data_IF_439161288707
#
_entry.id   IF_439161288707
#
_cell.length_a   1.000
_cell.length_b   1.000
_cell.length_c   1.000
_cell.angle_alpha   90.00
_cell.angle_beta   90.00
_cell.angle_gamma   90.00
#
_symmetry.space_group_name_H-M   'P 1'
#
loop_
_entity.id
_entity.type
_entity.pdbx_description
1 polymer ?
#
# COMPACT_ATOMS: atom_id res chain seq x y z
N UNK A 1 10.85 -3.33 -35.13
CA UNK A 1 9.84 -3.31 -34.48
C UNK A 1 10.02 -2.75 -32.79
N UNK A 2 9.81 -2.21 -32.23
CA UNK A 2 10.03 -1.64 -31.07
C UNK A 2 9.95 -3.05 -30.15
N UNK A 3 11.29 -3.21 -29.66
CA UNK A 3 11.86 -4.30 -28.94
C UNK A 3 11.00 -4.37 -27.14
N UNK A 4 10.21 -3.04 -26.99
CA UNK A 4 9.45 -3.12 -25.74
C UNK A 4 8.11 -4.11 -25.97
N UNK A 5 7.80 -4.48 -27.47
CA UNK A 5 7.13 -5.27 -27.56
C UNK A 5 7.01 -6.87 -27.28
N UNK A 6 8.51 -6.90 -27.15
CA UNK A 6 9.08 -8.30 -26.77
C UNK A 6 9.40 -8.46 -25.24
N UNK A 7 8.89 -7.55 -24.34
CA UNK A 7 9.52 -7.92 -23.33
C UNK A 7 8.20 -8.88 -22.45
N UNK A 8 8.67 -9.65 -21.67
CA UNK A 8 7.99 -10.45 -20.79
C UNK A 8 6.89 -10.42 -19.56
N UNK A 9 7.92 -9.49 -18.82
CA UNK A 9 6.48 -8.43 -18.16
C UNK A 9 5.61 -7.42 -18.74
N UNK A 10 4.82 -7.44 -18.58
CA UNK A 10 3.84 -6.43 -18.57
C UNK A 10 4.29 -5.18 -18.06
N UNK A 11 4.63 -5.24 -17.00
CA UNK A 11 4.95 -3.79 -16.19
C UNK A 11 6.38 -3.15 -16.91
N UNK A 12 7.19 -3.68 -18.17
CA UNK A 12 8.03 -3.09 -19.38
C UNK A 12 7.57 -2.84 -20.13
N UNK A 13 6.22 -3.52 -20.62
CA UNK A 13 6.06 -3.30 -21.78
C UNK A 13 4.71 -2.44 -22.23
N UNK A 14 3.31 -3.53 -21.80
CA UNK A 14 2.20 -2.54 -21.82
C UNK A 14 1.97 -1.74 -20.56
N UNK A 15 2.55 -1.95 -19.19
CA UNK A 15 2.45 -0.88 -18.26
C UNK A 15 3.25 0.05 -18.16
N UNK A 16 4.22 0.16 -18.99
CA UNK A 16 5.60 0.69 -18.72
C UNK A 16 5.22 2.32 -17.99
N UNK A 17 4.02 2.77 -18.71
CA UNK A 17 4.54 4.22 -18.65
C UNK A 17 3.21 4.34 -16.86
N UNK A 18 2.65 3.39 -16.76
CA UNK A 18 2.10 3.67 -15.64
C UNK A 18 2.41 2.87 -13.90
N UNK A 19 3.55 3.25 -14.03
CA UNK A 19 4.99 2.35 -13.46
C UNK A 19 6.31 3.23 -13.00
N UNK A 20 6.31 5.01 -13.45
CA UNK A 20 7.06 5.54 -13.64
C UNK A 20 7.86 5.69 -11.84
N UNK A 21 7.11 5.93 -10.74
CA UNK A 21 7.60 5.84 -9.44
C UNK A 21 8.44 4.57 -9.66
N UNK A 22 7.46 3.65 -9.37
CA UNK A 22 8.13 2.57 -8.74
C UNK A 22 9.47 2.18 -9.95
N UNK A 23 9.27 2.51 -10.75
CA UNK A 23 10.60 2.15 -12.10
C UNK A 23 11.96 3.03 -11.54
N UNK A 24 11.83 4.14 -11.06
CA UNK A 24 12.87 5.35 -10.55
C UNK A 24 13.49 5.04 -9.18
N UNK A 25 12.42 3.88 -8.63
CA UNK A 25 13.21 3.84 -7.28
C UNK A 25 13.80 2.23 -7.44
N UNK A 26 12.99 1.45 -7.90
CA UNK A 26 13.25 -0.18 -7.44
C UNK A 26 13.93 -1.12 -9.10
N UNK A 27 14.51 0.00 -10.19
CA UNK A 27 14.73 -0.67 -11.43
C UNK A 27 16.46 -0.95 -11.40
N UNK A 28 16.85 -2.09 -11.83
CA UNK A 28 18.01 -2.23 -11.70
C UNK A 28 19.23 -0.46 -11.90
N UNK A 29 18.60 0.28 -12.94
CA UNK A 29 19.61 1.57 -12.71
C UNK A 29 19.18 2.23 -11.30
N UNK A 30 18.07 2.20 -10.93
CA UNK A 30 18.10 2.72 -9.09
C UNK A 30 19.14 2.07 -8.26
N UNK A 31 18.85 0.54 -8.33
CA UNK A 31 20.07 0.04 -7.01
C UNK A 31 21.32 0.51 -7.13
N UNK A 32 22.37 -0.08 -8.29
CA UNK A 32 23.46 0.37 -9.12
C UNK A 32 23.54 1.72 -8.13
N UNK A 33 22.32 2.88 -8.83
CA UNK A 33 22.84 4.50 -8.43
C UNK A 33 23.01 4.61 -6.70
N UNK A 34 22.01 3.47 -6.06
CA UNK A 34 21.85 4.02 -3.97
C UNK A 34 23.17 3.00 -4.10
N UNK A 35 23.37 1.87 -4.57
CA UNK A 35 25.13 1.36 -4.01
C UNK A 35 26.21 2.17 -4.44
N UNK A 36 26.18 3.26 -5.55
CA UNK A 36 27.37 3.97 -6.13
C UNK A 36 27.14 5.13 -4.66
N UNK A 37 25.48 5.83 -4.34
CA UNK A 37 25.87 6.83 -3.21
C UNK A 37 26.25 6.10 -2.44
N UNK A 38 25.87 4.83 -1.36
CA UNK A 38 26.24 4.33 -0.27
C UNK A 38 27.75 4.27 -0.41
N UNK A 39 28.59 3.63 -1.52
CA UNK A 39 30.02 3.94 -0.90
C UNK A 39 30.24 5.16 -1.27
N UNK A 40 30.11 5.70 -1.58
CA UNK A 40 30.57 7.74 -1.54
C UNK A 40 30.12 8.21 -0.71
N UNK A 41 28.98 7.75 0.45
CA UNK A 41 28.91 7.96 1.64
C UNK A 41 29.59 7.57 2.93
N UNK A 42 30.02 6.28 2.44
CA UNK A 42 30.76 5.56 3.63
C UNK A 42 32.33 5.89 3.30
N UNK A 43 32.52 6.35 1.79
CA UNK A 43 34.31 6.99 1.76
C UNK A 43 34.06 8.31 2.24
N UNK A 44 33.71 9.14 2.15
CA UNK A 44 33.35 9.98 2.65
C UNK A 44 33.06 10.29 4.55
N UNK A 45 32.52 9.61 5.01
CA UNK A 45 32.41 8.98 6.65
C UNK A 45 33.81 9.02 6.98
N UNK A 46 34.66 7.96 6.07
CA UNK A 46 35.42 7.35 6.59
C UNK A 46 37.11 7.98 6.55
N UNK A 47 36.99 8.72 5.40
CA UNK A 47 37.75 9.89 5.12
C UNK A 47 37.80 10.88 6.68
N UNK A 48 36.60 11.43 6.79
CA UNK A 48 36.28 12.48 7.69
C UNK A 48 36.79 12.40 9.42
N UNK A 49 36.39 10.82 9.50
CA UNK A 49 37.20 10.45 10.95
C UNK A 49 37.94 9.71 11.13
N UNK A 50 38.59 9.11 9.67
CA UNK A 50 39.73 8.52 10.14
C UNK A 50 41.28 8.91 9.52
N UNK A 51 40.83 9.47 8.40
CA UNK A 51 41.92 9.53 7.27
C UNK A 51 42.02 11.60 7.00
N UNK A 52 41.44 12.25 7.77
CA UNK A 52 41.25 13.73 7.40
C UNK A 52 42.00 14.25 6.86
N UNK A 53 43.28 13.79 6.59
CA UNK A 53 44.73 14.29 5.61
C UNK A 53 44.79 14.22 4.14
N UNK A 54 43.69 13.50 3.58
CA UNK A 54 43.27 12.85 2.68
C UNK A 54 42.28 13.43 2.21
N UNK A 55 41.13 14.23 2.68
CA UNK A 55 39.89 15.07 2.62
C UNK A 55 40.33 16.15 2.51
N UNK A 56 41.40 16.86 1.05
CA UNK A 56 41.13 17.97 0.31
C UNK A 56 40.40 18.26 -0.23
N UNK A 57 40.35 20.09 -0.26
CA UNK A 57 38.91 20.43 -1.35
C UNK A 57 38.37 19.93 -2.10
N UNK A 58 39.44 19.62 -3.16
CA UNK A 58 39.46 18.75 -3.97
C UNK A 58 38.29 17.70 -4.29
N UNK A 59 39.14 16.98 -3.54
CA UNK A 59 38.35 15.38 -2.78
C UNK A 59 36.70 15.61 -2.49
N UNK A 60 36.79 16.77 -1.35
CA UNK A 60 35.28 16.73 -1.11
C UNK A 60 34.59 17.16 -1.81
N UNK A 61 34.94 18.59 -3.05
CA UNK A 61 34.30 18.60 -3.97
C UNK A 61 33.75 17.29 -4.90
N UNK A 62 34.46 16.85 -5.46
CA UNK A 62 34.74 15.46 -5.93
C UNK A 62 33.52 14.89 -5.47
N UNK A 63 33.64 14.11 -4.21
CA UNK A 63 32.82 13.18 -3.53
C UNK A 63 31.13 14.02 -3.51
N UNK A 64 30.99 15.33 -2.50
CA UNK A 64 29.73 16.30 -3.09
C UNK A 64 28.97 16.15 -4.52
N UNK A 65 30.05 16.05 -5.64
CA UNK A 65 29.12 16.16 -6.96
C UNK A 65 28.74 15.20 -6.87
N UNK A 66 29.50 13.70 -6.71
CA UNK A 66 29.30 12.45 -7.15
C UNK A 66 27.96 12.06 -6.42
N UNK A 67 27.83 12.65 -5.03
CA UNK A 67 26.71 12.32 -4.12
C UNK A 67 25.69 12.91 -4.58
N UNK A 68 25.38 13.78 -5.28
CA UNK A 68 24.49 14.66 -5.87
C UNK A 68 23.76 14.39 -7.41
N UNK A 69 24.65 13.87 -8.28
CA UNK A 69 24.26 13.66 -9.50
C UNK A 69 25.27 12.27 -9.48
N UNK A 70 24.82 11.36 -9.59
CA UNK A 70 25.46 10.13 -10.36
C UNK A 70 24.94 9.71 -11.77
N UNK A 71 26.17 9.96 -12.75
CA UNK A 71 25.29 9.86 -14.26
C UNK A 71 25.46 8.31 -14.69
N UNK A 72 24.51 8.79 -15.85
CA UNK A 72 24.10 6.91 -16.45
C UNK A 72 25.41 6.42 -16.88
N UNK A 73 26.66 7.54 -17.64
CA UNK A 73 27.71 7.16 -17.82
C UNK A 73 28.68 6.58 -16.51
N UNK A 74 28.29 6.89 -15.72
CA UNK A 74 29.03 5.87 -14.59
C UNK A 74 28.06 4.78 -14.15
N UNK A 75 26.88 4.40 -14.30
CA UNK A 75 26.00 3.59 -13.83
C UNK A 75 26.58 2.43 -15.31
N UNK A 76 26.61 3.25 -16.54
CA UNK A 76 27.01 2.26 -17.71
C UNK A 76 28.26 1.46 -17.30
N UNK A 77 29.41 2.08 -17.03
CA UNK A 77 30.76 1.41 -16.39
C UNK A 77 30.36 0.32 -15.46
N UNK A 78 29.76 0.39 -14.55
CA UNK A 78 29.36 -0.48 -13.66
C UNK A 78 29.14 -2.00 -14.43
N UNK A 79 27.94 -1.19 -15.56
CA UNK A 79 27.56 -2.71 -15.95
C UNK A 79 28.89 -2.99 -16.83
N UNK A 80 29.18 -2.48 -17.49
CA UNK A 80 30.80 -2.59 -18.40
C UNK A 80 31.92 -3.61 -17.40
N UNK A 81 32.27 -3.35 -16.64
CA UNK A 81 32.71 -4.44 -15.25
C UNK A 81 32.47 -5.55 -14.44
N UNK A 82 30.86 -5.19 -14.56
CA UNK A 82 29.90 -6.46 -13.99
C UNK A 82 30.53 -7.40 -15.14
N UNK A 83 29.78 -7.36 -16.00
CA UNK A 83 29.96 -8.05 -17.18
C UNK A 83 31.78 -9.04 -17.37
N UNK A 84 32.43 -8.52 -16.73
CA UNK A 84 33.81 -9.05 -16.99
C UNK A 84 34.21 -9.70 -15.58
N UNK A 85 33.45 -9.00 -14.68
CA UNK A 85 33.57 -9.44 -13.04
C UNK A 85 32.72 -10.74 -12.55
N UNK A 86 31.60 -10.91 -13.30
CA UNK A 86 30.41 -11.21 -12.69
C UNK A 86 30.10 -11.25 -11.18
N UNK A 87 30.34 -10.10 -10.49
CA UNK A 87 29.50 -9.49 -9.64
C UNK A 87 29.84 -8.05 -9.46
N UNK A 88 28.52 -8.01 -9.08
CA UNK A 88 27.61 -6.23 -8.98
C UNK A 88 28.04 -5.13 -8.08
N UNK A 89 28.07 -5.86 -6.88
CA UNK A 89 28.63 -5.05 -5.93
C UNK A 89 30.26 -4.66 -5.91
N UNK A 90 31.25 -5.74 -6.47
CA UNK A 90 32.48 -5.45 -6.69
C UNK A 90 32.54 -4.56 -7.62
N UNK A 91 31.67 -4.44 -9.28
CA UNK A 91 31.90 -3.54 -10.28
C UNK A 91 31.50 -2.22 -9.81
N UNK A 92 30.62 -1.92 -8.83
CA UNK A 92 29.99 -0.70 -8.13
C UNK A 92 31.46 0.05 -7.17
N UNK A 93 31.97 -1.30 -6.82
CA UNK A 93 33.39 -0.76 -6.19
C UNK A 93 34.50 0.12 -7.01
N UNK A 94 34.71 -0.84 -8.29
CA UNK A 94 35.40 -0.65 -9.06
C UNK A 94 35.78 1.17 -9.78
N UNK A 95 34.14 1.15 -10.21
CA UNK A 95 33.80 1.92 -10.97
C UNK A 95 33.51 3.24 -9.89
N UNK A 96 33.53 3.18 -8.88
CA UNK A 96 33.64 4.11 -7.82
C UNK A 96 35.49 4.50 -7.42
N UNK A 97 35.89 3.82 -7.44
CA UNK A 97 37.45 3.56 -7.07
C UNK A 97 38.04 4.58 -8.30
N UNK A 98 38.05 3.99 -9.51
CA UNK A 98 38.17 4.57 -10.63
C UNK A 98 37.84 6.01 -10.79
N UNK A 99 37.06 6.83 -10.36
CA UNK A 99 36.75 8.28 -10.01
C UNK A 99 37.34 8.89 -8.90
N UNK A 100 38.00 8.08 -8.89
CA UNK A 100 39.74 9.19 -7.99
C UNK A 100 40.77 8.21 -8.18
N UNK A 101 41.50 7.97 -9.24
CA UNK A 101 42.30 7.45 -10.55
C UNK A 101 43.51 8.93 -10.06
N UNK A 102 43.25 9.90 -9.45
CA UNK A 102 44.51 10.67 -9.15
C UNK A 102 44.89 10.86 -7.63
N UNK A 103 44.47 9.16 -6.78
CA UNK A 103 44.67 9.19 -5.56
C UNK A 103 44.72 7.89 -5.46
N UNK A 104 45.89 7.28 -5.67
CA UNK A 104 45.57 5.39 -5.49
C UNK A 104 45.38 4.78 -4.04
N UNK A 105 45.64 6.28 -3.46
CA UNK A 105 45.45 5.93 -1.51
C UNK A 105 43.69 5.60 -1.50
N UNK A 106 43.10 7.10 -1.64
CA UNK A 106 41.69 7.03 -1.87
C UNK A 106 41.34 6.24 -2.53
N UNK A 107 41.51 5.08 -3.68
CA UNK A 107 41.34 4.16 -4.47
C UNK A 107 40.75 2.91 -3.63
N UNK A 108 41.91 3.06 -2.97
CA UNK A 108 42.22 1.58 -2.02
C UNK A 108 41.23 1.72 -0.89
N UNK A 109 40.55 2.82 0.08
CA UNK A 109 39.92 3.01 0.77
C UNK A 109 38.15 3.09 0.44
N UNK A 110 37.95 2.98 -0.84
CA UNK A 110 36.40 2.78 -1.66
C UNK A 110 35.89 1.15 -1.06
N UNK A 111 34.81 1.17 -0.46
CA UNK A 111 34.42 -0.28 0.14
C UNK A 111 35.38 -0.87 1.58
N UNK A 112 36.10 0.02 2.05
CA UNK A 112 37.21 -0.21 3.24
C UNK A 112 36.29 -0.71 4.64
N UNK A 113 36.79 -1.72 5.02
CA UNK A 113 35.82 -2.89 6.06
C UNK A 113 34.58 -3.30 5.63
N UNK A 114 33.85 -3.03 4.96
CA UNK A 114 32.82 -3.42 4.00
C UNK A 114 32.52 -4.76 3.29
N UNK A 115 31.36 -5.52 3.47
CA UNK A 115 31.18 -6.47 2.65
C UNK A 115 30.07 -6.37 1.69
N UNK A 116 29.49 -6.84 0.46
CA UNK A 116 28.69 -6.36 -0.43
C UNK A 116 27.31 -6.24 0.31
N UNK A 117 27.21 -7.37 1.46
CA UNK A 117 26.10 -6.99 2.32
C UNK A 117 25.51 -5.90 3.05
N UNK A 118 26.79 -5.29 3.72
CA UNK A 118 26.62 -4.17 4.21
C UNK A 118 26.34 -2.99 2.98
N UNK A 119 26.62 -3.04 1.72
CA UNK A 119 25.75 -1.63 0.90
C UNK A 119 24.25 -2.44 0.10
N UNK A 120 24.58 -3.76 0.03
CA UNK A 120 23.18 -4.09 -0.09
C UNK A 120 22.41 -3.70 1.23
N UNK A 121 22.15 -4.12 2.30
CA UNK A 121 21.23 -3.61 3.12
C UNK A 121 20.85 -2.56 3.31
N UNK A 122 21.65 -1.39 2.79
CA UNK A 122 21.42 -0.15 3.48
C UNK A 122 21.03 0.59 1.94
N UNK A 123 21.02 -0.21 0.65
CA UNK A 123 20.78 0.54 -0.06
C UNK A 123 19.23 0.06 -0.65
N UNK A 124 18.67 -1.11 -0.22
CA UNK A 124 17.12 -1.39 0.02
C UNK A 124 16.52 -0.66 1.20
N UNK A 125 17.53 -0.40 1.65
CA UNK A 125 16.51 0.47 3.01
C UNK A 125 16.49 1.56 2.58
N UNK A 126 17.20 1.89 1.83
CA UNK A 126 17.21 3.28 1.32
C UNK A 126 16.22 3.47 0.21
N UNK A 127 15.80 2.34 -0.65
CA UNK A 127 14.81 2.03 -1.77
C UNK A 127 13.48 2.10 -1.16
N UNK A 128 13.51 1.37 -0.56
CA UNK A 128 12.36 0.85 0.71
C UNK A 128 12.00 2.13 1.20
N UNK A 129 12.56 3.03 1.98
CA UNK A 129 12.66 4.32 2.79
C UNK A 129 11.78 5.36 1.80
N UNK A 130 11.99 5.40 0.08
CA UNK A 130 11.57 6.52 -0.65
C UNK A 130 10.68 5.98 -0.89
N UNK A 131 10.01 4.28 -1.25
CA UNK A 131 8.38 4.17 -1.69
C UNK A 131 7.56 4.15 -0.84
N UNK A 132 8.34 4.15 0.32
CA UNK A 132 7.39 4.02 1.26
C UNK A 132 6.77 6.00 1.51
N UNK A 133 7.13 6.87 1.20
CA UNK A 133 7.18 8.35 1.19
C UNK A 133 5.81 8.26 -0.27
N UNK A 134 5.82 7.55 -1.13
CA UNK A 134 5.20 7.14 -2.54
C UNK A 134 4.19 6.63 -1.65
N UNK A 135 4.09 6.15 -1.34
CA UNK A 135 3.03 4.82 -0.86
C UNK A 135 2.24 5.65 0.04
N UNK A 136 2.40 6.38 0.88
CA UNK A 136 1.75 7.21 1.54
C UNK A 136 1.07 8.23 0.88
N UNK A 137 1.28 8.88 -0.02
CA UNK A 137 1.16 9.58 -0.90
C UNK A 137 -0.24 8.62 -2.27
N UNK A 138 0.06 7.77 -2.13
CA UNK A 138 -1.11 6.69 -2.63
C UNK A 138 -1.99 6.21 -2.22
N UNK A 139 -1.81 6.20 -1.05
CA UNK A 139 -3.23 6.28 0.29
C UNK A 139 -4.08 6.90 0.64
N UNK A 140 -3.12 8.20 0.48
CA UNK A 140 -3.87 9.51 1.05
C UNK A 140 -4.51 10.20 -0.24
N UNK A 141 -3.96 9.59 -1.51
CA UNK A 141 -5.30 10.37 -3.02
C UNK A 141 -6.52 9.18 -2.88
N UNK A 142 -6.49 7.76 -2.02
CA UNK A 142 -7.60 6.94 -2.21
C UNK A 142 -8.44 7.59 -1.17
N UNK A 143 -7.58 8.00 0.10
CA UNK A 143 -8.78 8.13 0.94
C UNK A 143 -9.57 9.45 1.01
N UNK A 144 -8.83 10.56 0.77
CA UNK A 144 -9.25 11.54 0.29
C UNK A 144 -10.71 11.46 -1.31
N UNK A 145 -10.26 10.54 -2.08
CA UNK A 145 -11.54 10.35 -3.22
C UNK A 145 -12.60 9.89 -2.58
N UNK A 146 -12.29 8.64 -1.85
CA UNK A 146 -13.29 7.98 -0.73
C UNK A 146 -14.20 8.64 -0.03
N UNK A 147 -13.26 10.06 0.81
CA UNK A 147 -14.11 10.54 1.73
C UNK A 147 -15.01 11.86 1.40
N UNK A 148 -14.71 12.26 -0.48
CA UNK A 148 -14.99 13.21 -0.96
C UNK A 148 -16.58 12.69 -1.76
N UNK A 149 -16.52 11.12 -2.08
CA UNK A 149 -17.69 11.00 -2.18
C UNK A 149 -18.52 10.08 -0.79
N UNK A 150 -18.14 9.73 0.15
CA UNK A 150 -18.83 9.60 1.26
C UNK A 150 -19.41 10.95 1.94
N UNK A 151 -18.79 11.88 2.02
CA UNK A 151 -19.38 13.46 2.12
C UNK A 151 -20.65 13.60 1.17
N UNK A 152 -20.42 13.41 0.15
CA UNK A 152 -21.57 13.90 -0.89
C UNK A 152 -22.88 12.63 -1.05
N UNK A 153 -22.52 11.82 -0.68
CA UNK A 153 -23.56 10.40 -0.70
C UNK A 153 -24.11 10.30 0.98
N UNK A 154 -23.63 11.03 1.96
CA UNK A 154 -23.74 11.01 3.15
C UNK A 154 -25.35 10.38 4.22
N UNK A 155 -26.22 11.25 3.40
CA UNK A 155 -28.15 11.39 3.61
C UNK A 155 -28.20 10.72 1.91
N UNK A 156 -27.69 9.35 1.53
CA UNK A 156 -28.28 8.82 0.61
C UNK A 156 -28.97 7.29 0.88
N UNK A 157 -29.87 7.25 1.87
CA UNK A 157 -30.73 6.02 2.39
C UNK A 157 -30.32 4.89 1.13
N UNK A 158 -29.61 3.68 1.85
CA UNK A 158 -29.57 2.67 1.04
C UNK A 158 -29.75 1.32 1.62
N UNK A 159 -30.50 0.49 1.07
CA UNK A 159 -30.40 -1.18 1.57
C UNK A 159 -29.26 -1.75 1.72
N UNK A 160 -28.83 -2.16 2.68
CA UNK A 160 -27.58 -2.76 3.04
C UNK A 160 -27.68 -4.03 2.72
N UNK A 161 -26.87 -5.23 2.38
CA UNK A 161 -27.23 -6.74 2.64
C UNK A 161 -26.15 -7.45 3.06
N UNK A 162 -26.91 -8.47 3.60
CA UNK A 162 -25.86 -9.15 4.56
C UNK A 162 -26.15 -10.91 3.77
N UNK A 163 -25.23 -11.77 3.89
CA UNK A 163 -25.41 -12.73 3.00
C UNK A 163 -25.96 -12.56 1.40
N UNK A 164 -25.61 -11.57 0.76
CA UNK A 164 -26.86 -11.13 -0.34
C UNK A 164 -28.32 -10.90 -0.05
N UNK A 165 -28.69 -10.75 1.23
CA UNK A 165 -29.92 -10.68 1.05
C UNK A 165 -30.31 -8.79 2.14
N UNK A 166 -31.91 -8.98 1.49
CA UNK A 166 -31.96 -7.10 2.07
C UNK A 166 -31.47 -7.49 3.88
N UNK A 167 -31.15 -6.34 4.19
CA UNK A 167 -30.79 -6.09 6.09
C UNK A 167 -31.12 -4.60 5.96
N UNK A 168 -31.11 -4.10 7.27
CA UNK A 168 -31.23 -3.10 7.59
C UNK A 168 -30.52 -2.01 6.99
N UNK A 169 -31.20 -1.05 6.69
CA UNK A 169 -30.61 0.31 6.46
C UNK A 169 -29.43 0.81 6.51
N UNK A 170 -28.73 1.59 5.38
CA UNK A 170 -27.75 2.36 5.81
C UNK A 170 -27.47 3.65 5.02
N UNK A 171 -26.80 3.76 4.79
CA UNK A 171 -26.06 5.22 3.99
C UNK A 171 -25.08 4.85 2.78
N UNK A 172 -25.37 5.33 1.73
CA UNK A 172 -23.99 5.20 0.56
C UNK A 172 -22.75 5.92 1.03
N UNK A 173 -22.96 6.86 1.53
CA UNK A 173 -22.06 7.77 2.09
C UNK A 173 -21.06 6.70 3.11
N UNK A 174 -21.70 6.06 4.32
CA UNK A 174 -21.08 5.24 5.19
C UNK A 174 -20.13 4.25 4.77
N UNK A 175 -21.00 3.61 3.84
CA UNK A 175 -20.43 2.10 2.98
C UNK A 175 -18.98 2.44 2.10
N UNK A 176 -19.08 3.78 2.00
CA UNK A 176 -18.16 4.38 1.28
C UNK A 176 -16.65 4.85 2.56
N UNK A 177 -17.40 5.63 3.48
CA UNK A 177 -16.79 5.90 4.84
C UNK A 177 -15.79 4.68 5.70
N UNK A 178 -16.02 3.45 5.55
CA UNK A 178 -15.77 2.18 5.77
C UNK A 178 -14.12 2.00 5.24
N UNK A 179 -14.04 2.06 4.07
CA UNK A 179 -13.31 1.62 3.48
C UNK A 179 -11.85 2.73 3.69
N UNK A 180 -12.17 3.91 3.69
CA UNK A 180 -11.51 5.69 4.12
C UNK A 180 -10.53 5.38 5.57
N UNK A 181 -11.52 4.94 6.99
CA UNK A 181 -11.45 4.81 7.67
C UNK A 181 -10.33 3.54 8.20
N UNK A 182 -10.94 2.33 7.31
CA UNK A 182 -9.90 1.70 7.23
C UNK A 182 -8.38 1.63 6.62
N UNK A 183 -8.18 2.45 6.05
CA UNK A 183 -6.98 2.88 5.20
C UNK A 183 -6.48 3.79 5.87
N UNK A 184 -6.86 4.59 6.71
CA UNK A 184 -6.49 5.96 7.72
C UNK A 184 -5.71 5.04 8.88
N UNK A 185 -6.34 4.01 9.53
CA UNK A 185 -5.62 3.30 10.36
C UNK A 185 -4.47 2.69 9.70
N UNK A 186 -4.77 1.54 8.76
CA UNK A 186 -3.29 1.20 7.65
C UNK A 186 -2.56 2.10 7.24
N UNK A 187 -2.54 3.58 7.47
CA UNK A 187 -1.74 4.28 7.01
C UNK A 187 -0.50 5.08 8.02
N UNK A 188 -1.51 5.02 9.38
CA UNK A 188 -1.12 5.47 10.54
C UNK A 188 -0.05 4.79 10.98
N UNK A 189 -0.47 2.85 11.12
CA UNK A 189 0.58 1.79 10.91
C UNK A 189 1.66 1.91 10.09
N UNK A 190 1.28 2.26 8.76
CA UNK A 190 2.89 2.61 7.85
C UNK A 190 3.52 3.56 8.09
N UNK A 191 3.15 4.66 8.43
CA UNK A 191 3.75 5.97 9.08
C UNK A 191 4.74 5.64 10.07
N UNK A 192 4.56 4.79 11.19
CA UNK A 192 5.77 4.76 12.17
C UNK A 192 6.52 3.67 11.85
N UNK A 193 6.41 2.82 10.21
CA UNK A 193 7.27 2.17 10.00
C UNK A 193 8.94 2.54 10.37
N UNK A 194 10.04 1.70 10.72
CA UNK A 194 11.21 1.98 10.23
C UNK A 194 12.12 1.41 9.61
N UNK A 195 13.30 1.69 8.86
CA UNK A 195 14.58 0.89 8.19
C UNK A 195 15.42 0.59 8.74
N UNK A 196 15.98 -0.36 8.71
CA UNK A 196 17.06 -0.92 8.98
C UNK A 196 18.30 -1.24 8.12
N UNK A 197 19.28 -1.66 8.53
CA UNK A 197 20.58 -2.32 8.25
C UNK A 197 21.43 -2.62 8.92
N UNK A 198 22.30 -3.61 8.36
CA UNK A 198 23.31 -4.24 8.96
C UNK A 198 24.58 -2.96 9.07
N UNK A 199 25.49 -2.74 9.88
CA UNK A 199 26.92 -2.26 9.24
C UNK A 199 27.70 -2.48 10.08
N UNK A 200 28.64 -3.78 9.46
CA UNK A 200 29.99 -3.92 10.23
C UNK A 200 30.85 -5.58 9.62
N UNK A 201 30.65 -5.58 8.18
CA UNK A 201 31.62 -6.00 7.58
C UNK A 201 30.78 -7.71 7.18
N UNK A 202 31.78 -8.39 7.18
CA UNK A 202 31.38 -9.91 6.87
C UNK A 202 30.56 -10.86 7.27
N UNK A 203 30.98 -10.77 9.03
CA UNK A 203 29.67 -11.38 9.81
C UNK A 203 29.42 -10.29 10.89
N UNK A 204 29.01 -9.05 10.47
CA UNK A 204 28.43 -8.22 11.43
C UNK A 204 29.40 -8.17 13.02
N UNK A 205 31.07 -8.40 12.88
CA UNK A 205 31.40 -8.40 13.87
C UNK A 205 32.78 -7.54 13.87
N UNK A 206 32.67 -6.74 13.37
CA UNK A 206 33.80 -5.61 13.01
C UNK A 206 35.03 -6.23 13.48
N UNK A 207 35.64 -7.45 12.48
CA UNK A 207 36.61 -7.68 12.66
C UNK A 207 37.94 -7.15 12.49
N UNK A 208 38.11 -6.76 11.06
CA UNK A 208 39.09 -5.92 10.19
C UNK A 208 39.21 -4.33 10.80
N UNK A 209 37.99 -4.02 11.42
CA UNK A 209 37.52 -2.57 11.89
C UNK A 209 38.76 -2.60 13.44
N UNK A 210 38.20 -3.73 14.05
CA UNK A 210 38.93 -3.66 15.66
C UNK A 210 40.60 -3.97 15.46
N UNK A 211 40.55 -4.47 14.53
CA UNK A 211 42.08 -4.71 14.08
C UNK A 211 42.95 -3.61 14.28
N UNK A 212 42.42 -2.83 13.28
CA UNK A 212 42.98 -1.50 12.48
C UNK A 212 43.13 -0.04 13.50
N UNK A 213 41.69 -0.14 14.02
CA UNK A 213 41.25 0.95 15.14
C UNK A 213 40.91 0.24 16.28
N UNK A 214 41.41 -0.38 17.45
CA UNK A 214 41.11 -0.84 18.17
C UNK A 214 40.32 -0.03 19.16
N UNK A 215 40.79 0.79 19.66
CA UNK A 215 40.64 2.12 20.62
C UNK A 215 38.73 2.57 20.10
N UNK A 216 38.43 2.30 18.90
CA UNK A 216 37.07 3.07 18.41
C UNK A 216 35.93 2.50 18.59
N UNK A 217 35.04 3.03 19.27
CA UNK A 217 33.77 2.10 19.30
C UNK A 217 32.72 1.71 17.53
N UNK A 218 33.43 0.50 16.80
CA UNK A 218 32.87 1.08 15.52
C UNK A 218 31.32 0.49 15.76
N UNK A 219 30.54 0.23 16.48
CA UNK A 219 28.76 0.27 16.70
C UNK A 219 28.50 1.74 16.84
N UNK A 220 29.31 2.30 17.61
CA UNK A 220 28.38 3.88 17.33
C UNK A 220 28.96 4.34 16.27
N UNK A 221 29.72 4.35 15.56
CA UNK A 221 30.35 4.85 14.16
C UNK A 221 29.12 4.04 12.92
N UNK A 222 28.82 2.70 12.90
CA UNK A 222 27.93 2.63 12.69
C UNK A 222 27.04 2.77 12.56
N UNK A 223 26.22 2.78 13.37
CA UNK A 223 24.99 3.78 14.48
C UNK A 223 24.67 5.37 13.91
N UNK A 224 25.91 6.09 14.09
CA UNK A 224 26.12 7.41 13.53
C UNK A 224 26.39 7.85 11.78
N UNK A 225 26.52 7.20 11.41
CA UNK A 225 26.51 6.79 9.73
C UNK A 225 25.25 6.19 9.44
N UNK A 226 24.39 5.32 9.58
CA UNK A 226 23.56 4.85 9.27
C UNK A 226 22.05 5.85 9.38
N UNK A 227 22.26 6.51 10.91
CA UNK A 227 21.50 7.32 11.64
C UNK A 227 21.25 8.70 10.82
N UNK A 228 22.52 9.13 10.40
CA UNK A 228 22.73 10.06 9.23
C UNK A 228 21.83 10.23 7.85
N UNK A 229 21.56 8.93 7.41
CA UNK A 229 20.82 8.63 6.57
C UNK A 229 19.56 8.26 6.62
N UNK A 230 18.80 8.43 7.62
CA UNK A 230 17.54 8.46 8.44
C UNK A 230 17.41 6.41 8.75
N UNK A 231 18.52 5.67 8.59
CA UNK A 231 18.37 4.41 8.65
C UNK A 231 18.65 3.74 10.10
N UNK A 232 17.84 2.64 10.35
CA UNK A 232 18.31 2.23 11.95
C UNK A 232 19.42 1.06 11.85
N UNK A 233 20.64 0.85 12.88
CA UNK A 233 21.70 -0.24 12.88
C UNK A 233 20.67 -1.22 13.54
N UNK A 234 20.75 -2.57 12.64
CA UNK A 234 20.82 -3.78 13.25
C UNK A 234 22.25 -4.12 13.86
N UNK A 235 22.01 -4.00 15.00
CA UNK A 235 23.24 -4.01 15.55
C UNK A 235 24.05 -5.56 15.79
N UNK A 236 22.63 -6.75 15.93
CA UNK A 236 23.08 -8.12 15.73
C UNK A 236 22.32 -8.73 14.86
N UNK A 237 23.19 -9.30 13.98
CA UNK A 237 23.27 -9.78 12.79
C UNK A 237 24.21 -10.67 12.43
N UNK A 238 23.93 -11.38 11.21
CA UNK A 238 25.28 -12.45 10.17
C UNK A 238 25.35 -11.43 9.47
N UNK A 239 25.74 -12.47 8.40
CA UNK A 239 26.55 -11.47 6.94
C UNK A 239 25.54 -10.29 6.25
N UNK A 240 23.99 -10.50 6.61
CA UNK A 240 22.68 -10.09 6.17
C UNK A 240 21.80 -9.25 7.37
N UNK A 241 21.36 -8.34 6.83
CA UNK A 241 20.53 -7.77 7.90
C UNK A 241 19.22 -8.80 7.74
N UNK A 242 18.19 -9.31 8.75
CA UNK A 242 17.37 -10.66 8.78
C UNK A 242 16.17 -10.34 7.96
N UNK A 243 15.87 -8.83 7.76
CA UNK A 243 14.70 -8.39 6.71
C UNK A 243 13.57 -8.55 7.36
N UNK A 244 12.99 -8.48 9.01
CA UNK A 244 12.47 -8.56 9.10
C UNK A 244 11.33 -7.64 9.16
N UNK A 245 11.72 -6.34 9.12
CA UNK A 245 11.23 -4.73 9.12
C UNK A 245 10.64 -5.32 7.95
N UNK A 246 11.03 -5.49 6.65
CA UNK A 246 10.80 -5.98 5.28
C UNK A 246 9.38 -6.74 5.09
N UNK A 247 9.33 -7.63 5.53
CA UNK A 247 8.34 -8.74 6.43
C UNK A 247 7.38 -7.93 6.97
N UNK A 248 7.44 -7.09 7.90
CA UNK A 248 6.18 -6.26 8.55
C UNK A 248 5.92 -5.01 7.39
N UNK A 249 6.61 -4.94 7.03
CA UNK A 249 6.53 -3.90 6.24
C UNK A 249 5.63 -4.27 4.99
N UNK A 250 5.72 -5.05 4.20
CA UNK A 250 5.23 -5.89 3.16
C UNK A 250 3.59 -6.56 3.84
N UNK A 251 3.88 -6.92 5.22
CA UNK A 251 2.36 -7.01 5.45
C UNK A 251 1.59 -6.13 5.64
N UNK A 252 2.12 -4.64 6.60
CA UNK A 252 0.66 -3.81 6.36
C UNK A 252 0.75 -3.52 4.79
N UNK A 253 1.16 -3.78 3.59
CA UNK A 253 0.63 -3.28 1.92
C UNK A 253 -0.10 -4.41 1.75
N UNK A 254 0.72 -5.22 2.09
CA UNK A 254 -0.74 -6.75 1.76
C UNK A 254 -2.37 -6.73 2.44
N UNK A 255 -2.28 -5.82 3.71
CA UNK A 255 -3.60 -5.55 4.26
C UNK A 255 -4.28 -4.33 3.67
N UNK A 256 -3.13 -3.25 3.36
CA UNK A 256 -3.89 -2.08 1.96
C UNK A 256 -4.53 -3.01 0.88
N UNK A 257 -3.80 -3.53 0.44
CA UNK A 257 -4.42 -4.00 -0.74
C UNK A 257 -5.96 -4.97 -1.03
N UNK A 258 -5.61 -5.64 0.08
CA UNK A 258 -6.78 -6.32 0.74
C UNK A 258 -7.99 -5.49 1.40
N UNK A 259 -7.75 -4.35 1.41
CA UNK A 259 -8.83 -3.45 1.38
C UNK A 259 -9.16 -2.78 0.40
N UNK A 260 -8.51 -2.50 -0.45
CA UNK A 260 -8.68 -2.16 -1.67
C UNK A 260 -9.00 -3.55 -2.51
N UNK A 261 -8.94 -3.94 -2.81
CA UNK A 261 -9.88 -5.49 -3.27
C UNK A 261 -11.20 -5.39 -2.71
N UNK A 262 -11.80 -5.25 -1.61
CA UNK A 262 -13.08 -5.51 -0.95
C UNK A 262 -14.01 -4.28 -1.07
N UNK A 263 -12.72 -3.25 -1.18
CA UNK A 263 -13.44 -2.16 -2.15
C UNK A 263 -14.13 -1.88 -3.80
N UNK A 264 -12.70 -2.68 -4.35
CA UNK A 264 -13.40 -2.57 -5.80
C UNK A 264 -14.41 -4.03 -6.37
N UNK A 265 -14.23 -5.00 -5.01
CA UNK A 265 -15.41 -6.38 -5.19
C UNK A 265 -16.84 -5.54 -4.89
N UNK A 266 -16.79 -4.93 -3.91
CA UNK A 266 -17.91 -4.27 -3.39
C UNK A 266 -18.88 -2.73 -4.78
N UNK A 267 -17.66 -2.33 -5.20
CA UNK A 267 -18.10 -1.34 -5.80
C UNK A 267 -18.48 -1.92 -7.07
N UNK A 268 -18.00 -3.01 -7.66
CA UNK A 268 -18.15 -3.77 -8.61
C UNK A 268 -19.74 -3.99 -8.74
N UNK A 269 -19.58 -4.83 -7.38
CA UNK A 269 -21.48 -5.56 -7.42
C UNK A 269 -22.56 -4.11 -6.98
N UNK A 270 -22.20 -3.14 -6.18
CA UNK A 270 -23.43 -1.69 -6.35
C UNK A 270 -23.14 -1.57 -8.35
N UNK A 271 -22.12 -1.50 -8.68
CA UNK A 271 -22.52 -1.15 -10.50
C UNK A 271 -23.17 -2.31 -10.86
N UNK A 272 -22.90 -3.25 -10.67
CA UNK A 272 -24.48 -4.49 -11.39
C UNK A 272 -25.64 -4.54 -10.60
N UNK A 273 -26.12 -4.24 -9.55
CA UNK A 273 -27.14 -3.29 -8.80
C UNK A 273 -27.69 -1.94 -9.20
N UNK A 274 -27.27 -1.45 -10.64
CA UNK A 274 -27.64 -0.07 -10.96
C UNK A 274 -27.28 0.94 -9.97
N UNK A 275 -26.90 0.61 -8.44
CA UNK A 275 -26.78 1.81 -7.66
C UNK A 275 -25.61 3.03 -7.72
N UNK A 276 -24.79 2.37 -9.10
CA UNK A 276 -23.51 3.17 -9.23
C UNK A 276 -24.05 3.36 -11.16
N UNK A 277 -23.38 4.69 -11.41
CA UNK A 277 -23.16 4.48 -13.17
C UNK A 277 -21.68 5.36 -13.11
N UNK A 278 -21.87 4.79 -14.50
CA UNK A 278 -19.85 5.26 -14.71
C UNK A 278 -19.95 6.45 -16.19
N UNK A 279 -19.34 7.53 -15.63
CA UNK A 279 -19.19 8.33 -16.16
C UNK A 279 -18.30 7.83 -17.72
N UNK A 280 -18.39 8.43 -18.59
CA UNK A 280 -17.94 8.22 -19.92
C UNK A 280 -17.08 9.50 -20.32
N UNK A 281 -15.47 9.21 -20.76
CA UNK A 281 -14.41 9.72 -21.17
C UNK A 281 -14.60 9.76 -22.29
N UNK A 282 -14.64 11.20 -23.24
CA UNK A 282 -14.51 11.15 -24.56
C UNK A 282 -13.43 10.60 -25.12
N UNK A 283 -13.74 9.58 -25.80
CA UNK A 283 -13.50 8.63 -26.89
C UNK A 283 -12.81 7.56 -26.22
N UNK A 284 -13.08 6.60 -25.01
CA UNK A 284 -13.34 5.84 -24.55
C UNK A 284 -14.56 4.47 -25.05
N UNK A 285 -14.03 3.01 -26.18
CA UNK A 285 -15.03 2.36 -26.47
C UNK A 285 -14.95 1.31 -24.90
N UNK A 286 -16.78 1.84 -24.44
CA UNK A 286 -16.82 0.60 -23.83
C UNK A 286 -17.02 -0.76 -23.59
N UNK A 287 -17.09 -0.85 -25.19
CA UNK A 287 -17.37 -2.59 -24.97
C UNK A 287 -17.59 -2.54 -27.15
N UNK A 288 -16.25 -3.27 -27.35
CA UNK A 288 -16.55 -3.55 -29.27
C UNK A 288 -17.75 -4.30 -29.29
N UNK A 289 -18.47 -5.25 -28.76
CA UNK A 289 -19.76 -5.86 -29.25
C UNK A 289 -20.75 -5.36 -29.00
N UNK A 290 -20.88 -4.15 -27.65
CA UNK A 290 -22.58 -3.99 -26.94
C UNK A 290 -22.26 -2.47 -27.15
N UNK A 291 -22.41 -1.40 -27.54
CA UNK A 291 -22.25 0.00 -27.78
C UNK A 291 -23.23 0.55 -26.43
N UNK A 292 -23.62 -0.07 -25.65
CA UNK A 292 -24.57 0.87 -24.94
C UNK A 292 -23.83 0.14 -23.36
N UNK A 293 -22.79 -0.90 -23.51
CA UNK A 293 -22.55 -1.32 -22.15
C UNK A 293 -20.51 -0.50 -21.67
N UNK A 294 -21.06 0.24 -20.15
CA UNK A 294 -19.79 0.58 -19.75
C UNK A 294 -19.31 -0.39 -18.91
N UNK A 295 -18.33 -0.87 -19.13
CA UNK A 295 -17.74 -2.12 -18.55
C UNK A 295 -17.14 -1.10 -17.20
N UNK A 296 -16.85 -1.51 -15.88
CA UNK A 296 -16.59 -1.68 -14.45
C UNK A 296 -14.65 -1.63 -14.71
N UNK A 297 -14.13 -1.40 -15.69
CA UNK A 297 -12.45 -1.95 -16.12
C UNK A 297 -11.53 -1.20 -15.56
N UNK A 298 -12.06 -0.12 -15.03
CA UNK A 298 -10.71 0.53 -13.51
C UNK A 298 -10.65 -0.72 -12.59
N UNK A 299 -11.55 -1.03 -11.76
CA UNK A 299 -11.85 -1.66 -10.98
C UNK A 299 -11.55 -3.28 -11.00
N UNK A 300 -12.03 -3.78 -12.02
CA UNK A 300 -11.40 -5.24 -12.74
C UNK A 300 -9.79 -5.43 -12.54
N UNK A 301 -9.27 -4.05 -13.61
CA UNK A 301 -8.12 -3.74 -13.73
C UNK A 301 -7.07 -3.78 -11.89
N UNK A 302 -7.82 -2.86 -11.24
CA UNK A 302 -7.59 -2.69 -9.85
C UNK A 302 -7.54 -3.97 -9.16
N UNK A 303 -8.30 -5.02 -8.91
CA UNK A 303 -8.08 -6.07 -8.61
C UNK A 303 -7.24 -7.16 -8.80
N UNK A 304 -7.13 -7.52 -10.10
CA UNK A 304 -5.93 -7.81 -10.96
C UNK A 304 -4.59 -8.05 -10.27
N UNK A 305 -4.43 -6.40 -10.50
CA UNK A 305 -3.34 -6.18 -9.95
C UNK A 305 -2.92 -6.34 -8.40
N UNK A 306 -4.00 -5.71 -7.64
CA UNK A 306 -4.05 -6.20 -6.45
C UNK A 306 -3.39 -7.32 -5.60
N UNK A 307 -4.15 -8.92 -6.79
CA UNK A 307 -3.65 -9.90 -6.71
C UNK A 307 -2.16 -10.67 -6.63
N UNK A 308 -1.65 -9.82 -7.70
CA UNK A 308 -0.49 -9.43 -8.27
C UNK A 308 0.64 -9.37 -7.78
N UNK A 309 0.07 -8.35 -6.84
CA UNK A 309 0.92 -7.46 -6.11
C UNK A 309 1.30 -8.47 -4.51
N UNK A 310 -0.06 -8.56 -3.64
CA UNK A 310 0.10 -9.78 -2.96
C UNK A 310 0.76 -11.17 -2.84
N UNK A 311 0.54 -11.41 -4.21
CA UNK A 311 1.61 -12.61 -4.19
C UNK A 311 2.79 -12.93 -4.04
N UNK A 312 3.52 -11.68 -4.60
CA UNK A 312 4.93 -11.04 -4.85
C UNK A 312 5.53 -10.94 -3.42
N UNK A 313 4.35 -10.04 -2.53
CA UNK A 313 4.96 -9.64 -1.54
C UNK A 313 4.64 -10.65 0.26
N UNK A 314 4.18 -11.61 -0.42
CA UNK A 314 3.52 -12.39 0.65
C UNK A 314 4.63 -13.80 0.02
N UNK A 315 5.50 -13.91 -1.06
CA UNK A 315 6.56 -14.90 -1.21
C UNK A 315 7.77 -14.06 -0.48
N UNK A 316 7.82 -12.55 -0.65
CA UNK A 316 8.74 -11.72 -0.12
C UNK A 316 9.09 -12.13 1.40
N UNK A 317 7.87 -11.69 2.06
CA UNK A 317 7.92 -11.92 3.54
C UNK A 317 8.37 -13.26 4.20
N UNK A 318 8.10 -14.32 3.58
CA UNK A 318 7.97 -15.50 3.77
C UNK A 318 9.63 -15.97 3.54
N UNK A 319 10.06 -15.33 2.21
CA UNK A 319 11.60 -16.03 1.85
C UNK A 319 12.54 -15.26 2.31
N UNK A 320 12.54 -13.32 2.77
CA UNK A 320 13.36 -12.77 3.19
C UNK A 320 13.98 -12.89 4.54
N UNK A 321 12.87 -13.56 5.47
CA UNK A 321 12.86 -13.54 6.89
C UNK A 321 13.84 -15.34 7.21
N UNK A 322 14.01 -16.04 5.85
CA UNK A 322 14.92 -17.29 6.09
C UNK A 322 15.72 -17.16 5.54
N UNK A 323 17.28 -17.82 5.82
CA UNK A 323 18.53 -17.73 5.49
C UNK A 323 19.36 -18.97 5.89
N UNK A 324 20.07 -19.64 5.41
CA UNK A 324 21.03 -20.38 6.08
C UNK A 324 22.73 -19.76 6.72
N UNK A 325 22.70 -20.31 7.48
CA UNK A 325 23.84 -20.33 8.66
C UNK A 325 24.14 -18.49 8.70
N UNK A 326 25.51 -17.96 8.14
CA UNK A 326 25.52 -16.37 8.02
C UNK A 326 24.71 -16.20 6.61
N UNK A 327 24.13 -16.95 5.47
CA UNK A 327 24.01 -16.45 4.32
C UNK A 327 23.95 -17.26 3.27
N UNK A 328 22.81 -17.50 2.56
CA UNK A 328 22.68 -18.01 1.24
C UNK A 328 22.33 -16.94 0.40
N UNK A 329 22.96 -17.21 -0.86
CA UNK A 329 22.49 -16.81 -2.56
C UNK A 329 20.81 -16.04 -2.39
N UNK A 330 20.25 -16.55 -1.89
CA UNK A 330 18.78 -17.14 -2.54
C UNK A 330 17.93 -15.48 -2.02
N UNK A 331 18.33 -15.11 -1.40
CA UNK A 331 17.66 -13.73 -1.14
C UNK A 331 18.24 -12.87 -2.07
N UNK A 332 19.15 -12.49 -2.37
CA UNK A 332 19.71 -11.44 -3.70
C UNK A 332 18.57 -11.98 -4.56
N UNK A 333 18.29 -12.79 -5.41
CA UNK A 333 17.71 -13.53 -6.21
C UNK A 333 16.19 -12.84 -5.64
N UNK A 334 15.15 -12.80 -4.89
CA UNK A 334 13.99 -12.38 -4.58
C UNK A 334 14.05 -10.93 -4.52
N UNK A 335 15.23 -10.53 -3.71
CA UNK A 335 14.94 -9.15 -3.53
C UNK A 335 14.84 -7.83 -4.59
N UNK A 336 15.35 -8.50 -5.84
CA UNK A 336 15.15 -7.62 -6.78
C UNK A 336 13.60 -7.82 -7.41
N UNK A 337 13.00 -8.41 -6.87
CA UNK A 337 11.74 -8.07 -7.27
C UNK A 337 10.60 -7.65 -6.39
N UNK A 338 10.97 -6.61 -5.26
CA UNK A 338 10.40 -5.72 -4.32
C UNK A 338 9.27 -4.78 -5.59
N UNK A 339 10.57 -4.10 -6.69
CA UNK A 339 9.60 -3.23 -6.99
C UNK A 339 8.97 -3.75 -8.03
N UNK A 340 8.57 -5.20 -8.56
CA UNK A 340 7.54 -5.71 -9.15
C UNK A 340 6.37 -5.68 -8.54
N UNK A 341 6.23 -5.94 -7.28
CA UNK A 341 5.16 -6.00 -6.09
C UNK A 341 4.56 -4.55 -6.10
N UNK A 342 5.62 -4.12 -6.20
CA UNK A 342 4.77 -1.85 -5.89
C UNK A 342 4.70 -1.89 -7.29
N UNK A 343 5.24 -1.90 -8.31
CA UNK A 343 4.52 -1.64 -9.51
C UNK A 343 2.77 -2.30 -9.90
N UNK A 344 2.47 -3.53 -9.66
CA UNK A 344 1.58 -4.01 -9.43
C UNK A 344 0.55 -3.41 -8.57
N UNK A 345 1.12 -2.48 -7.61
CA UNK A 345 -0.09 -1.78 -6.54
C UNK A 345 0.20 -0.29 -7.92
N UNK A 346 1.34 0.39 -7.94
CA UNK A 346 1.22 1.56 -8.57
C UNK A 346 0.10 1.96 -9.86
N UNK A 347 -0.44 0.25 -10.49
CA UNK A 347 -1.04 0.21 -11.30
C UNK A 347 -2.86 0.05 -10.86
N UNK A 348 -2.81 -0.40 -9.48
CA UNK A 348 -4.15 -0.89 -9.23
C UNK A 348 -4.45 0.54 -8.70
N UNK A 349 -3.33 1.35 -7.57
CA UNK A 349 -3.56 2.55 -7.21
C UNK A 349 -4.11 3.83 -8.20
N UNK A 350 -3.55 3.34 -9.49
CA UNK A 350 -3.75 4.47 -10.25
C UNK A 350 -5.27 4.14 -11.32
N UNK A 351 -5.48 2.50 -11.07
CA UNK A 351 -6.76 2.51 -11.42
C UNK A 351 -8.22 2.52 -10.50
N UNK A 352 -8.16 2.33 -9.41
CA UNK A 352 -8.60 2.47 -8.12
C UNK A 352 -9.24 4.24 -8.61
N UNK A 353 -7.91 4.99 -8.32
CA UNK A 353 -8.45 6.47 -8.60
C UNK A 353 -9.40 6.91 -9.82
N UNK A 354 -8.88 6.07 -11.01
CA UNK A 354 -9.61 6.29 -12.08
C UNK A 354 -10.85 5.47 -11.99
N UNK A 355 -11.30 4.65 -11.20
CA UNK A 355 -12.81 4.21 -11.48
C UNK A 355 -13.52 5.27 -10.67
N UNK A 356 -13.22 5.82 -9.23
CA UNK A 356 -13.46 5.93 -8.33
C UNK A 356 -14.62 7.81 -9.03
N UNK A 357 -13.14 8.45 -9.82
CA UNK A 357 -13.51 9.23 -10.50
C UNK A 357 -14.77 9.64 -11.15
N UNK A 358 -14.83 8.15 -11.99
CA UNK A 358 -16.14 7.89 -12.78
C UNK A 358 -17.15 7.57 -12.56
N UNK A 359 -17.59 7.54 -10.85
CA UNK A 359 -18.93 6.70 -10.16
C UNK A 359 -19.61 7.93 -10.12
N UNK A 360 -21.00 7.41 -10.59
CA UNK A 360 -22.16 8.24 -10.22
C UNK A 360 -22.89 7.86 -9.43
N UNK A 361 -23.55 8.18 -8.40
CA UNK A 361 -24.60 7.84 -7.66
C UNK A 361 -26.08 7.80 -8.45
N UNK A 362 -26.59 6.58 -8.48
CA UNK A 362 -27.49 6.60 -9.17
C UNK A 362 -28.87 6.41 -7.49
N UNK A 363 -28.84 7.82 -7.34
CA UNK A 363 -30.11 7.74 -5.84
C UNK A 363 -31.58 7.33 -6.39
N UNK A 364 -32.22 7.33 -7.51
CA UNK A 364 -33.73 7.03 -7.61
C UNK A 364 -33.75 5.36 -7.62
N UNK A 365 -32.71 4.63 -8.39
CA UNK A 365 -32.57 3.10 -8.57
C UNK A 365 -32.46 2.48 -6.62
N UNK A 366 -31.54 3.41 -6.19
CA UNK A 366 -31.37 2.95 -5.05
C UNK A 366 -32.87 3.08 -3.66
N UNK A 367 -33.13 4.31 -4.23
CA UNK A 367 -34.41 4.77 -3.37
C UNK A 367 -35.24 3.55 -3.62
N UNK A 368 -35.92 3.12 -5.23
CA UNK A 368 -36.40 2.49 -5.25
C UNK A 368 -36.42 0.90 -4.85
N UNK A 369 -35.14 0.44 -4.52
CA UNK A 369 -34.59 -0.81 -3.86
C UNK A 369 -35.32 -1.01 -2.35
N UNK A 370 -35.30 0.70 -1.86
CA UNK A 370 -35.05 0.71 -0.46
C UNK A 370 -37.09 0.82 0.00
N UNK A 371 -37.22 1.96 -0.80
CA UNK A 371 -38.96 2.20 -0.46
C UNK A 371 -39.57 1.34 -0.28
N UNK A 372 -40.10 0.33 -0.85
CA UNK A 372 -41.16 -0.51 -0.65
C UNK A 372 -40.94 -2.16 0.38
N UNK A 373 -39.97 -1.52 1.22
CA UNK A 373 -39.22 -2.68 2.20
C UNK A 373 -39.66 -2.66 3.79
N UNK A 374 -40.77 -2.68 3.79
CA UNK A 374 -41.27 -2.48 5.29
C UNK A 374 -40.46 -4.02 6.02
N UNK A 375 -40.81 -4.89 5.35
CA UNK A 375 -40.08 -6.01 6.28
C UNK A 375 -38.70 -5.54 6.92
N UNK A 376 -37.96 -4.81 6.26
CA UNK A 376 -36.77 -4.43 7.30
C UNK A 376 -37.09 -3.76 8.52
N UNK A 377 -38.16 -3.07 8.88
CA UNK A 377 -38.73 -2.75 10.33
C UNK A 377 -39.21 -3.69 10.96
N UNK A 378 -39.31 -4.65 10.69
CA UNK A 378 -39.60 -5.98 11.64
C UNK A 378 -38.83 -6.23 12.89
N UNK A 379 -37.35 -5.55 12.32
CA UNK A 379 -36.43 -5.42 13.58
C UNK A 379 -36.84 -4.21 14.76
N UNK A 380 -36.91 -3.59 14.03
CA UNK A 380 -37.61 -1.96 15.25
C UNK A 380 -38.93 -2.56 15.71
N UNK A 381 -39.97 -3.50 15.17
CA UNK A 381 -41.14 -3.66 15.46
C UNK A 381 -41.03 -5.07 17.21
N UNK A 382 -39.70 -5.74 16.52
CA UNK A 382 -39.71 -6.93 17.33
C UNK A 382 -39.07 -6.44 18.41
N UNK A 383 -38.11 -5.08 18.42
CA UNK A 383 -37.51 -4.46 19.89
C UNK A 383 -38.03 -3.82 20.88
N UNK A 384 -39.29 -3.12 19.78
CA UNK A 384 -40.57 -2.28 20.92
C UNK A 384 -41.00 -3.98 21.51
N UNK A 385 -41.51 -4.60 21.40
CA UNK A 385 -42.34 -5.90 21.91
C UNK A 385 -41.61 -6.50 22.64
N UNK A 386 -40.01 -6.28 23.00
CA UNK A 386 -39.41 -6.69 23.96
C UNK A 386 -39.14 -5.62 25.01
N UNK A 387 -38.86 -4.39 24.67
CA UNK A 387 -39.12 -3.51 25.64
C UNK A 387 -40.65 -3.30 26.30
N UNK A 388 -41.47 -4.01 25.85
CA UNK A 388 -43.01 -4.20 26.19
C UNK A 388 -43.29 -5.79 27.55
N UNK A 389 -41.66 -6.03 27.12
CA UNK A 389 -42.19 -7.41 27.85
C UNK A 389 -42.55 -8.91 27.06
N UNK A 390 -42.80 -8.61 25.91
CA UNK A 390 -43.16 -9.82 24.89
C UNK A 390 -42.00 -10.87 24.87
N UNK A 391 -42.04 -11.86 25.76
CA UNK A 391 -41.10 -12.70 25.14
C UNK A 391 -40.88 -13.70 23.79
N UNK A 392 -42.34 -13.83 23.50
CA UNK A 392 -42.54 -14.44 22.13
C UNK A 392 -42.32 -13.12 20.79
N UNK A 393 -42.16 -12.09 21.24
CA UNK A 393 -42.22 -10.76 20.17
C UNK A 393 -41.46 -11.38 18.75
N UNK A 394 -40.06 -11.61 19.05
CA UNK A 394 -39.76 -12.51 17.84
C UNK A 394 -40.31 -13.17 16.80
N UNK A 395 -41.41 -14.48 17.78
CA UNK A 395 -41.79 -15.53 17.13
C UNK A 395 -43.65 -14.36 16.42
N UNK A 396 -43.44 -13.59 17.10
CA UNK A 396 -45.16 -12.90 16.30
C UNK A 396 -44.61 -11.98 15.32
N UNK A 397 -43.07 -11.30 15.36
CA UNK A 397 -43.09 -10.50 14.19
C UNK A 397 -42.82 -11.66 12.97
N UNK A 398 -41.81 -12.74 13.17
CA UNK A 398 -41.65 -13.98 12.29
C UNK A 398 -42.65 -14.60 11.58
N UNK A 399 -43.82 -14.60 12.04
CA UNK A 399 -44.98 -15.17 11.32
C UNK A 399 -45.51 -14.27 10.23
N UNK A 400 -45.14 -12.47 10.38
CA UNK A 400 -45.78 -11.76 9.43
C UNK A 400 -44.95 -11.54 8.16
N UNK A 401 -43.64 -11.59 8.75
CA UNK A 401 -42.42 -11.05 7.90
C UNK A 401 -41.28 -11.73 7.02
N UNK A 402 -41.51 -13.36 7.56
CA UNK A 402 -40.69 -14.43 7.21
C UNK A 402 -41.01 -15.14 5.91
N UNK A 403 -40.27 -14.63 4.74
CA UNK A 403 -40.54 -15.16 3.48
C UNK A 403 -41.45 -14.16 2.42
N UNK A 404 -42.08 -13.38 3.29
CA UNK A 404 -43.20 -12.29 2.76
C UNK A 404 -42.78 -10.97 1.87
N UNK A 405 -42.90 -9.84 1.25
CA UNK A 405 -42.55 -8.92 1.48
C UNK A 405 -43.92 -7.93 2.01
N UNK A 406 -43.26 -7.20 3.01
CA UNK A 406 -44.52 -6.62 3.77
C UNK A 406 -44.07 -5.36 3.10
N UNK A 407 -45.54 -4.56 2.84
CA UNK A 407 -45.45 -3.38 2.39
C UNK A 407 -46.24 -2.53 4.00
N UNK A 408 -46.07 -1.44 3.22
CA UNK A 408 -46.51 -0.13 4.48
C UNK A 408 -48.33 -0.78 5.09
N UNK A 409 -49.36 -1.36 4.86
CA UNK A 409 -50.44 -1.15 5.40
C UNK A 409 -50.34 -2.67 6.07
N UNK A 410 -49.97 -3.67 5.88
CA UNK A 410 -49.40 -4.81 6.46
C UNK A 410 -48.42 -4.59 8.14
N UNK A 411 -47.25 -3.34 7.66
CA UNK A 411 -46.47 -2.95 8.54
C UNK A 411 -47.54 -2.30 9.37
N UNK A 412 -48.17 -1.48 9.20
CA UNK A 412 -49.06 -0.36 10.26
C UNK A 412 -50.44 -1.24 10.64
N UNK A 413 -50.53 -2.29 10.45
CA UNK A 413 -51.47 -3.37 11.18
C UNK A 413 -50.66 -3.89 12.17
N UNK A 414 -49.77 -4.66 12.07
CA UNK A 414 -48.81 -4.92 12.86
C UNK A 414 -48.59 -4.11 13.79
N UNK A 415 -48.24 -2.87 14.11
CA UNK A 415 -47.75 -2.06 14.56
C UNK A 415 -48.94 -2.06 15.82
N UNK A 416 -50.38 -1.62 14.92
CA UNK A 416 -51.47 -1.74 15.86
C UNK A 416 -52.12 -2.53 16.78
N UNK A 417 -51.86 -4.01 15.93
CA UNK A 417 -52.31 -5.16 16.45
C UNK A 417 -51.30 -5.64 17.56
N UNK A 418 -49.89 -5.58 17.63
CA UNK A 418 -48.64 -6.39 18.31
C UNK A 418 -48.19 -4.92 19.54
N UNK A 419 -48.38 -3.80 19.57
CA UNK A 419 -47.58 -3.09 20.23
C UNK A 419 -48.93 -2.27 21.15
N UNK A 420 -48.84 -2.34 22.57
CA UNK A 420 -49.85 -2.00 23.92
C UNK A 420 -49.54 -0.62 23.76
N UNK A 421 -47.88 0.13 23.55
CA UNK A 421 -47.61 1.41 24.31
C UNK A 421 -47.94 2.66 23.42
N UNK A 422 -48.83 3.24 23.57
CA UNK A 422 -49.29 4.57 22.35
C UNK A 422 -48.42 5.35 21.57
N UNK A 423 -47.31 5.41 22.89
CA UNK A 423 -45.92 6.09 22.49
C UNK A 423 -45.25 5.82 21.73
N UNK A 424 -44.83 4.06 22.01
CA UNK A 424 -44.30 3.38 21.00
C UNK A 424 -45.21 3.02 19.63
N UNK A 425 -46.52 3.12 19.76
CA UNK A 425 -47.13 3.07 17.94
C UNK A 425 -46.68 4.31 17.56
N UNK A 426 -46.94 5.53 17.91
CA UNK A 426 -46.92 6.89 17.86
C UNK A 426 -45.58 6.49 16.93
N UNK A 427 -44.58 6.40 17.51
CA UNK A 427 -42.51 6.21 17.07
C UNK A 427 -42.66 5.17 15.68
N UNK A 428 -43.20 3.94 15.88
CA UNK A 428 -43.54 3.15 14.63
C UNK A 428 -44.17 3.51 13.51
N UNK A 429 -45.40 4.08 13.82
CA UNK A 429 -46.32 4.08 12.62
C UNK A 429 -45.69 5.57 11.94
N UNK A 430 -44.77 6.42 12.51
CA UNK A 430 -44.09 7.29 11.66
C UNK A 430 -42.84 6.84 10.94
N UNK A 431 -42.60 5.78 11.41
CA UNK A 431 -41.02 5.28 10.79
C UNK A 431 -41.21 5.01 9.24
N UNK A 432 -39.98 5.09 8.57
CA UNK A 432 -40.30 4.40 7.11
C UNK A 432 -39.15 4.01 6.80
N UNK A 433 -38.66 2.99 6.32
CA UNK A 433 -37.15 2.21 5.73
C UNK A 433 -36.60 3.39 5.18
N UNK A 434 -36.53 4.15 4.57
CA UNK A 434 -35.70 5.54 4.44
C UNK A 434 -35.30 5.62 5.92
N UNK A 435 -36.16 6.28 6.45
CA UNK A 435 -35.54 6.83 8.15
C UNK A 435 -35.29 5.98 8.79
N UNK A 436 -34.56 4.77 8.68
CA UNK A 436 -34.15 3.32 9.31
C UNK A 436 -33.21 3.39 9.30
N UNK A 437 -32.58 4.59 9.18
CA UNK A 437 -30.45 4.27 9.34
C UNK A 437 -29.91 4.68 10.19
N UNK A 438 -30.48 4.70 11.51
CA UNK A 438 -30.07 5.30 12.45
C UNK A 438 -28.98 6.44 12.38
N UNK A 439 -27.71 6.64 12.86
CA UNK A 439 -27.07 7.40 12.79
C UNK A 439 -25.57 7.05 11.73
N UNK A 440 -26.28 6.28 10.53
CA UNK A 440 -25.50 6.24 9.23
C UNK A 440 -24.49 7.31 8.32
N UNK A 441 -25.48 8.48 8.46
CA UNK A 441 -24.80 9.72 8.07
C UNK A 441 -24.13 10.55 9.18
N UNK A 442 -24.06 10.53 10.41
CA UNK A 442 -22.98 10.76 10.57
C UNK A 442 -21.92 10.20 10.70
N UNK A 443 -21.96 8.54 10.29
CA UNK A 443 -20.76 8.00 10.18
C UNK A 443 -20.25 8.05 9.09
N UNK A 444 -20.79 8.70 8.17
CA UNK A 444 -20.20 9.28 6.34
C UNK A 444 -19.44 10.73 7.04
N UNK A 445 -19.75 11.75 7.59
CA UNK A 445 -18.75 12.74 7.83
C UNK A 445 -17.38 11.93 8.75
N UNK A 446 -16.51 12.48 7.98
CA UNK A 446 -14.77 12.70 8.20
C UNK A 446 -15.24 12.92 9.97
N UNK A 447 -13.90 11.68 10.65
CA UNK A 447 -14.12 11.86 11.96
C UNK A 447 -12.18 12.14 12.16
N UNK A 448 -12.17 13.10 13.03
CA UNK A 448 -10.86 13.24 13.43
C UNK A 448 -9.87 12.94 14.44
N UNK A 449 -11.11 11.95 14.94
CA UNK A 449 -10.89 11.44 16.13
C UNK A 449 -10.70 9.89 16.52
N UNK A 450 -9.96 9.28 15.15
CA UNK A 450 -9.55 8.01 14.79
C UNK A 450 -8.14 7.56 14.67
#
# INVERSE_FOLDING_TARGET
MNDSLKNLSPLDGRYQNKTKQTREIFSEHALIKERIRVEIQWLNYFLTHFKPELLSEHVKKKINALDKDISDTLIERVKEIESVTNHDVKAVELAVAEQFEASEEIQSLVHIFLTSEDVNSLSYALMLKNAHFVLIEWIEQIISALEDLAEKNKEVAMLARTHGQPASPTTLGKELNVFATRLKKEKSSLSEKKFFAKWGGATANYNPHLLAYPEEDWVKHSKDFLSALGVELTKVATQIEPHDYMADLFQNIQRINNIMLDLTQDIWSYIAFDYFSLKMKNNEVGSSTMPHKINPIDFENAEGNLGLSNAILNHLTHKLTVSRLQRDLSDSTVLRNIGTGYGYLEIAVSSTLQGLSKLEANTSEISKDLDDRYELLAEALQSFLRLEGKKDGYDQVKKISRGMKMDKDIYLKAVEDLIENEDHKEILKGLTPKEYIGIANKLAEQDDEI
#
